data_IF_525572656559
#
_entry.id   IF_525572656559
#
_cell.length_a   1.000
_cell.length_b   1.000
_cell.length_c   1.000
_cell.angle_alpha   90.00
_cell.angle_beta   90.00
_cell.angle_gamma   90.00
#
_symmetry.space_group_name_H-M   'P 1'
#
loop_
_entity.id
_entity.type
_entity.pdbx_description
1 polymer ?
#
# COMPACT_ATOMS: atom_id res chain seq x y z
N UNK A 1 2.26 11.64 -16.97
CA UNK A 1 3.77 11.90 -16.51
C UNK A 1 4.50 11.38 -17.32
N UNK A 2 4.49 10.59 -18.57
CA UNK A 2 5.41 10.84 -19.76
C UNK A 2 6.24 9.74 -19.49
N UNK A 3 6.10 9.02 -18.79
CA UNK A 3 7.32 7.60 -18.32
C UNK A 3 7.17 6.45 -19.20
N UNK A 4 8.28 5.88 -19.24
CA UNK A 4 8.32 4.77 -20.58
C UNK A 4 8.40 3.35 -19.63
N UNK A 5 8.03 2.11 -20.46
CA UNK A 5 8.45 1.08 -19.78
C UNK A 5 9.63 0.47 -18.64
N UNK A 6 10.85 1.15 -19.11
CA UNK A 6 11.83 1.25 -18.59
C UNK A 6 11.76 1.86 -17.22
N UNK A 7 11.40 3.09 -16.79
CA UNK A 7 11.13 3.91 -15.76
C UNK A 7 9.80 2.90 -14.80
N UNK A 8 9.02 2.61 -15.18
CA UNK A 8 7.76 1.25 -15.24
C UNK A 8 8.52 0.40 -14.34
N UNK A 9 9.53 -0.18 -15.13
CA UNK A 9 10.20 -1.61 -14.48
C UNK A 9 11.33 -1.19 -13.26
N UNK A 10 12.11 0.24 -13.78
CA UNK A 10 12.84 0.71 -12.13
C UNK A 10 11.82 0.98 -11.09
N UNK A 11 10.66 1.74 -11.05
CA UNK A 11 9.84 1.73 -10.33
C UNK A 11 9.65 0.10 -9.46
N UNK A 12 9.42 -0.70 -10.25
CA UNK A 12 9.14 -2.03 -9.45
C UNK A 12 10.24 -2.65 -9.03
N UNK A 13 11.35 -2.34 -9.84
CA UNK A 13 12.30 -2.83 -9.21
C UNK A 13 12.68 -2.07 -7.51
N UNK A 14 13.02 -1.01 -7.31
CA UNK A 14 12.97 0.21 -6.75
C UNK A 14 12.17 -0.20 -5.27
N UNK A 15 10.94 -0.72 -5.45
CA UNK A 15 9.46 -0.66 -4.43
C UNK A 15 10.28 -2.15 -3.97
N UNK A 16 10.62 -3.28 -4.65
CA UNK A 16 11.04 -4.47 -4.12
C UNK A 16 12.22 -3.97 -3.55
N UNK A 17 13.17 -4.03 -3.57
CA UNK A 17 14.47 -3.79 -2.78
C UNK A 17 15.04 -2.40 -2.43
N UNK A 18 13.85 -1.27 -2.27
CA UNK A 18 14.72 -0.36 -0.92
C UNK A 18 14.97 -0.74 0.07
N UNK A 19 14.31 -1.55 1.16
CA UNK A 19 14.27 -2.49 2.12
C UNK A 19 15.45 -3.24 2.36
N UNK A 20 15.91 -3.89 1.26
CA UNK A 20 16.83 -4.84 1.55
C UNK A 20 17.77 -5.50 2.47
N UNK A 21 18.24 -4.25 3.41
CA UNK A 21 19.09 -3.96 4.39
C UNK A 21 18.43 -4.18 5.05
N UNK A 22 17.15 -4.05 5.59
CA UNK A 22 16.62 -3.91 6.79
C UNK A 22 15.33 -4.85 7.06
N UNK A 23 15.50 -5.96 6.16
CA UNK A 23 14.07 -6.82 6.47
C UNK A 23 14.17 -7.56 8.11
N UNK A 24 15.47 -7.66 8.35
CA UNK A 24 15.29 -8.18 9.27
C UNK A 24 14.40 -7.53 10.53
N UNK A 25 14.95 -6.32 10.72
CA UNK A 25 15.05 -5.43 11.14
C UNK A 25 13.34 -4.96 11.21
N UNK A 26 12.85 -4.87 10.15
CA UNK A 26 11.48 -4.45 9.69
C UNK A 26 10.34 -5.55 10.39
N UNK A 27 10.96 -7.38 10.39
CA UNK A 27 10.07 -8.02 11.13
C UNK A 27 10.35 -7.96 12.69
N UNK A 28 11.49 -8.04 13.78
CA UNK A 28 11.46 -7.03 14.98
C UNK A 28 10.72 -5.76 15.02
N UNK A 29 10.47 -4.88 14.53
CA UNK A 29 9.78 -3.72 14.63
C UNK A 29 8.36 -3.71 14.54
N UNK A 30 8.02 -5.11 13.43
CA UNK A 30 6.35 -5.12 13.52
C UNK A 30 5.73 -5.86 14.33
N UNK A 31 6.36 -6.54 15.49
CA UNK A 31 6.18 -7.18 16.83
C UNK A 31 6.69 -6.57 18.06
N UNK A 32 7.31 -5.68 17.71
CA UNK A 32 7.52 -4.55 18.49
C UNK A 32 6.73 -3.73 19.51
N UNK A 33 6.82 -3.26 21.18
CA UNK A 33 5.74 -3.08 21.91
C UNK A 33 6.09 -1.47 21.54
N UNK A 34 7.46 -1.56 22.46
CA UNK A 34 8.17 -0.17 22.45
C UNK A 34 8.85 0.41 21.19
N UNK A 35 8.74 1.83 21.73
CA UNK A 35 9.17 2.58 20.36
C UNK A 35 10.94 2.22 19.68
N UNK A 36 11.72 2.29 19.20
CA UNK A 36 12.67 1.66 18.41
C UNK A 36 13.85 2.47 19.44
N UNK A 37 14.39 1.57 19.61
CA UNK A 37 16.24 2.17 19.82
C UNK A 37 16.73 3.14 19.48
N UNK A 38 17.73 3.85 19.78
CA UNK A 38 18.80 4.34 19.43
C UNK A 38 19.59 3.87 18.03
N UNK A 39 20.14 2.27 18.43
CA UNK A 39 20.82 1.95 17.41
C UNK A 39 19.55 1.39 16.33
N UNK A 40 18.33 1.03 16.26
CA UNK A 40 17.35 0.51 15.50
C UNK A 40 17.13 1.65 14.54
N UNK A 41 16.80 2.71 15.24
CA UNK A 41 16.73 4.18 14.62
C UNK A 41 17.81 4.71 13.77
N UNK A 42 18.78 4.31 13.72
CA UNK A 42 20.31 4.73 13.45
C UNK A 42 20.04 3.69 11.71
N UNK A 43 19.59 2.82 12.21
CA UNK A 43 19.68 1.58 11.49
C UNK A 43 18.60 1.61 10.20
N UNK A 44 17.33 1.95 10.83
CA UNK A 44 16.30 2.76 10.17
C UNK A 44 16.95 3.98 8.93
N UNK A 45 17.70 4.94 9.42
CA UNK A 45 18.32 6.11 8.33
C UNK A 45 19.14 5.56 7.54
N UNK A 46 19.90 4.95 8.23
CA UNK A 46 21.02 4.50 7.26
C UNK A 46 20.63 3.24 5.98
N UNK A 47 19.52 2.94 6.25
CA UNK A 47 19.46 1.48 5.18
C UNK A 47 18.80 2.05 3.90
N UNK A 48 18.77 2.99 3.69
CA UNK A 48 18.52 3.65 1.90
C UNK A 48 19.82 3.29 1.02
N UNK A 49 21.04 3.69 1.68
CA UNK A 49 22.03 4.05 1.53
C UNK A 49 22.99 2.63 1.50
N UNK A 50 22.72 1.51 2.66
CA UNK A 50 23.02 0.56 3.08
C UNK A 50 22.27 -0.47 1.43
N UNK A 51 20.63 -0.50 1.33
CA UNK A 51 20.73 -0.93 0.54
C UNK A 51 20.85 -0.92 -1.14
N UNK A 52 20.89 0.07 -1.36
CA UNK A 52 21.58 0.55 -2.72
C UNK A 52 22.93 -0.38 -2.67
N UNK A 53 24.21 -0.01 -1.86
CA UNK A 53 25.39 -0.69 -1.61
C UNK A 53 25.03 -2.21 -1.89
N UNK A 54 24.18 -2.40 -1.20
CA UNK A 54 24.05 -4.18 -1.53
C UNK A 54 23.95 -4.60 -3.06
N UNK A 55 22.73 -3.79 -3.61
CA UNK A 55 22.25 -3.89 -5.02
C UNK A 55 23.72 -3.57 -5.99
N UNK A 56 24.86 -2.85 -5.34
CA UNK A 56 26.25 -2.11 -6.24
C UNK A 56 26.77 -3.61 -5.93
N UNK A 57 27.13 -4.55 -5.06
CA UNK A 57 27.84 -5.64 -4.47
C UNK A 57 27.36 -6.87 -5.34
N UNK A 58 25.67 -6.77 -5.77
CA UNK A 58 25.36 -7.84 -6.21
C UNK A 58 25.19 -7.70 -7.80
N UNK A 59 26.01 -6.53 -8.51
CA UNK A 59 26.15 -6.20 -9.72
C UNK A 59 24.79 -5.56 -10.72
N UNK A 60 24.20 -4.50 -9.44
CA UNK A 60 23.02 -3.63 -9.77
C UNK A 60 24.04 -2.42 -10.57
N UNK A 61 23.85 -2.22 -11.51
CA UNK A 61 24.66 -0.73 -12.30
C UNK A 61 23.40 0.06 -13.18
N UNK A 62 21.95 -0.16 -12.90
CA UNK A 62 21.09 0.99 -13.18
C UNK A 62 21.14 1.69 -12.17
N UNK A 63 21.95 2.57 -12.93
CA UNK A 63 21.50 4.24 -11.74
C UNK A 63 20.53 5.18 -11.52
N UNK A 64 19.66 4.77 -11.96
CA UNK A 64 18.22 5.39 -11.47
C UNK A 64 17.48 4.46 -10.96
N UNK A 65 17.53 3.66 -11.12
CA UNK A 65 17.08 2.40 -9.62
C UNK A 65 17.93 2.33 -8.72
N UNK A 66 19.18 2.73 -8.45
CA UNK A 66 19.65 2.53 -7.42
C UNK A 66 19.58 3.95 -7.11
N UNK A 67 19.33 5.03 -7.32
CA UNK A 67 19.01 6.43 -6.84
C UNK A 67 17.52 6.14 -6.15
N UNK A 68 16.97 5.62 -7.24
CA UNK A 68 15.23 5.44 -6.28
C UNK A 68 16.02 4.48 -5.09
N UNK A 69 15.74 3.72 -4.77
CA UNK A 69 16.94 2.95 -3.34
C UNK A 69 17.28 3.96 -2.57
N UNK A 70 17.84 4.68 -2.77
CA UNK A 70 18.70 5.34 -2.04
C UNK A 70 17.93 6.81 -1.46
N UNK A 71 16.51 7.05 -2.41
CA UNK A 71 16.29 8.36 -2.10
C UNK A 71 15.18 7.77 -1.72
N UNK A 72 14.25 7.40 -1.65
CA UNK A 72 13.20 6.62 -1.47
C UNK A 72 12.59 7.67 0.01
N UNK A 73 13.47 8.17 1.06
CA UNK A 73 12.86 8.85 1.73
C UNK A 73 13.82 10.26 2.03
N UNK A 74 13.74 10.48 1.07
CA UNK A 74 14.27 12.08 0.68
C UNK A 74 13.02 12.95 0.34
N UNK A 75 12.82 14.07 1.13
CA UNK A 75 12.06 15.17 0.66
C UNK A 75 12.39 16.64 0.00
N UNK A 76 11.29 16.27 -0.72
CA UNK A 76 11.74 18.19 -1.98
C UNK A 76 12.19 19.42 -1.33
N UNK A 77 11.63 19.15 0.42
CA UNK A 77 12.03 20.84 1.24
C UNK A 77 13.62 20.02 1.95
N UNK A 78 14.20 19.31 1.81
CA UNK A 78 15.51 18.69 2.18
C UNK A 78 15.40 18.37 3.71
N UNK A 79 14.40 17.95 3.88
CA UNK A 79 13.79 17.18 5.61
C UNK A 79 14.30 15.88 5.79
N UNK A 80 13.86 15.15 4.06
CA UNK A 80 14.68 13.34 4.36
C UNK A 80 15.88 13.26 4.75
N UNK A 81 15.71 12.00 4.22
CA UNK A 81 17.25 11.25 4.72
C UNK A 81 17.50 10.22 3.48
N UNK A 82 18.99 9.80 3.25
CA UNK A 82 19.99 9.78 4.00
C UNK A 82 20.51 11.06 3.95
N UNK A 83 20.52 12.02 2.82
CA UNK A 83 21.34 13.13 2.52
C UNK A 83 20.65 14.86 2.60
N UNK A 84 19.02 14.39 2.80
CA UNK A 84 18.75 15.46 2.84
C UNK A 84 18.39 16.37 1.33
N UNK A 85 18.18 15.93 0.82
CA UNK A 85 18.53 16.23 -0.63
C UNK A 85 16.63 16.74 -0.70
N UNK A 86 16.76 18.37 -1.65
CA UNK A 86 15.84 19.12 -2.04
C UNK A 86 14.92 18.48 -3.28
N UNK A 87 15.83 17.79 -4.53
CA UNK A 87 15.04 17.50 -5.36
C UNK A 87 15.31 15.93 -5.68
N UNK A 88 14.74 14.96 -5.20
CA UNK A 88 14.57 13.45 -5.48
C UNK A 88 14.27 13.14 -6.74
N UNK A 89 15.30 12.05 -7.20
CA UNK A 89 14.71 11.57 -8.44
C UNK A 89 13.07 11.18 -8.46
N UNK A 90 12.40 11.36 -10.07
CA UNK A 90 10.83 11.21 -9.85
C UNK A 90 10.50 9.64 -9.43
N UNK A 91 11.44 8.74 -9.87
CA UNK A 91 11.38 7.15 -9.79
C UNK A 91 11.45 7.18 -8.06
N UNK A 92 12.23 7.98 -7.51
CA UNK A 92 12.26 7.99 -5.93
C UNK A 92 10.59 8.86 -5.37
N UNK A 93 10.68 9.83 -5.65
CA UNK A 93 9.24 10.56 -5.48
C UNK A 93 8.24 9.67 -5.61
N UNK A 94 8.18 8.94 -6.46
CA UNK A 94 6.63 7.80 -6.53
C UNK A 94 6.90 6.74 -5.60
N UNK A 95 8.22 6.03 -5.30
CA UNK A 95 8.33 4.65 -4.48
C UNK A 95 8.06 5.44 -2.78
N UNK A 96 8.77 6.67 -2.49
CA UNK A 96 8.28 6.98 -1.18
C UNK A 96 6.32 7.13 -1.38
N UNK A 97 6.06 7.46 -1.93
CA UNK A 97 4.75 7.40 -2.01
C UNK A 97 3.57 6.36 -2.01
N UNK A 98 4.22 5.56 -2.79
CA UNK A 98 3.67 4.25 -2.23
C UNK A 98 4.05 3.62 -1.04
N UNK A 99 5.53 3.43 -0.54
CA UNK A 99 5.74 3.25 0.46
C UNK A 99 5.32 3.97 1.93
N UNK A 100 4.69 5.41 1.55
CA UNK A 100 3.94 5.92 3.10
C UNK A 100 2.85 5.41 2.84
N UNK A 101 2.16 5.12 1.58
CA UNK A 101 0.72 4.47 1.20
C UNK A 101 0.27 3.12 2.24
N UNK A 102 1.36 2.51 1.43
CA UNK A 102 1.35 0.60 1.74
C UNK A 102 1.71 0.99 4.09
N UNK A 103 2.75 1.29 4.35
CA UNK A 103 3.11 2.00 5.53
C UNK A 103 1.69 2.10 6.32
N UNK A 104 0.53 2.73 6.12
CA UNK A 104 -0.51 3.26 6.69
C UNK A 104 -1.69 2.61 6.52
N UNK A 105 -1.65 1.21 5.67
CA UNK A 105 -2.09 0.02 5.63
C UNK A 105 -1.87 -1.06 6.36
N UNK A 106 -0.60 -1.29 6.93
CA UNK A 106 -0.07 -2.45 7.49
C UNK A 106 -0.26 -2.06 9.02
N UNK A 107 -0.51 -2.48 8.90
CA UNK A 107 -1.13 -2.99 11.31
C UNK A 107 0.17 -3.72 11.83
N UNK A 108 0.59 -2.38 13.13
CA UNK A 108 1.87 -3.17 13.50
C UNK A 108 1.47 -3.33 14.92
N UNK A 109 1.85 -3.91 16.07
CA UNK A 109 1.97 -4.16 16.99
C UNK A 109 2.01 -2.70 17.55
N UNK A 110 0.65 -2.20 18.63
CA UNK A 110 0.63 -0.83 19.40
C UNK A 110 -0.12 0.16 18.09
N UNK A 111 0.11 -0.31 16.78
CA UNK A 111 -0.80 0.80 16.36
C UNK A 111 -1.73 0.14 15.04
N UNK A 112 -2.98 0.46 15.17
CA UNK A 112 -4.00 0.04 14.06
C UNK A 112 -3.69 0.27 12.90
N UNK A 113 -4.24 -0.39 12.05
CA UNK A 113 -3.82 0.16 10.30
C UNK A 113 -5.35 1.14 10.03
N UNK A 114 -4.56 1.90 9.32
CA UNK A 114 -5.63 2.89 8.82
C UNK A 114 -6.42 2.17 7.79
N UNK A 115 -7.76 2.56 7.63
CA UNK A 115 -8.39 2.10 6.46
C UNK A 115 -8.05 3.07 5.59
N UNK A 116 -7.28 2.25 3.61
CA UNK A 116 -7.04 2.91 2.74
C UNK A 116 -7.84 4.19 2.27
N UNK A 117 -9.14 4.32 2.09
CA UNK A 117 -9.88 5.51 2.31
C UNK A 117 -9.19 6.32 3.01
N UNK A 118 -8.94 6.40 4.22
CA UNK A 118 -8.57 7.57 4.98
C UNK A 118 -7.09 7.15 4.98
N UNK A 119 -6.21 6.49 4.21
CA UNK A 119 -5.04 6.68 3.97
C UNK A 119 -4.79 7.43 2.88
N UNK A 120 -5.69 7.06 1.45
CA UNK A 120 -5.64 7.88 0.38
C UNK A 120 -6.26 9.66 0.81
N UNK A 121 -7.05 9.80 1.41
CA UNK A 121 -7.21 11.07 2.42
C UNK A 121 -6.21 11.96 2.49
N UNK A 122 -5.70 11.34 3.73
CA UNK A 122 -4.52 11.93 4.09
C UNK A 122 -3.27 12.03 2.58
N UNK A 123 -3.16 11.18 2.18
CA UNK A 123 -2.33 11.75 1.24
C UNK A 123 -2.02 12.66 0.50
N UNK A 124 -3.64 13.29 -0.34
CA UNK A 124 -4.01 13.84 -0.87
C UNK A 124 -4.51 15.18 0.26
N UNK A 125 -4.91 15.32 1.11
CA UNK A 125 -3.95 16.64 2.35
C UNK A 125 -2.84 17.11 2.10
N UNK A 126 -1.93 16.14 2.51
CA UNK A 126 -0.43 16.33 2.55
C UNK A 126 -0.23 17.11 1.11
N UNK A 127 -0.20 16.72 -0.16
CA UNK A 127 -0.10 17.34 -1.09
C UNK A 127 -1.13 17.34 -2.54
N UNK A 128 -1.53 18.33 -1.84
CA UNK A 128 -3.08 18.84 -2.73
C UNK A 128 -2.97 18.91 -4.29
N UNK A 129 -3.48 18.24 -4.98
CA UNK A 129 -3.01 18.77 -6.45
C UNK A 129 -1.69 17.94 -6.96
N UNK A 130 -0.93 17.17 -6.40
CA UNK A 130 -0.15 16.92 -6.74
C UNK A 130 0.01 15.47 -7.26
N UNK A 131 0.02 15.49 -9.26
CA UNK A 131 0.37 14.30 -9.96
C UNK A 131 0.13 13.03 -9.48
N UNK A 132 1.43 12.67 -8.96
CA UNK A 132 1.39 11.18 -8.51
C UNK A 132 0.64 11.03 -7.30
N UNK A 133 0.38 11.65 -6.21
CA UNK A 133 -0.26 11.26 -5.45
C UNK A 133 -1.95 10.80 -6.20
N UNK A 134 -2.25 11.84 -6.98
CA UNK A 134 -3.87 11.75 -7.55
C UNK A 134 -3.95 10.15 -8.44
N UNK A 135 -2.52 10.18 -8.92
CA UNK A 135 -2.06 8.74 -9.84
C UNK A 135 -2.19 7.58 -8.89
N UNK A 136 -1.63 7.42 -7.92
CA UNK A 136 -2.04 6.59 -7.19
C UNK A 136 -3.17 6.07 -6.27
N UNK A 137 -3.35 7.29 -6.00
CA UNK A 137 -5.12 7.23 -5.21
C UNK A 137 -5.86 7.00 -6.04
N UNK A 138 -6.05 7.35 -7.70
CA UNK A 138 -6.62 6.45 -8.90
C UNK A 138 -5.98 5.08 -9.43
N UNK A 139 -5.19 4.74 -9.17
CA UNK A 139 -4.49 3.31 -9.48
C UNK A 139 -5.20 2.23 -8.38
N UNK A 140 -4.87 2.85 -6.94
CA UNK A 140 -4.93 1.55 -5.95
C UNK A 140 -7.10 2.17 -5.48
N UNK A 141 -7.91 3.22 -6.19
CA UNK A 141 -8.57 3.14 -5.81
C UNK A 141 -9.11 3.98 -4.07
N UNK A 142 -10.32 4.01 -4.18
CA UNK A 142 -10.76 4.22 -2.63
C UNK A 142 -10.89 3.43 -2.46
N UNK A 143 -10.79 2.03 -2.45
CA UNK A 143 -11.56 0.50 -1.84
C UNK A 143 -10.59 -0.57 -2.73
N UNK A 144 -9.34 -0.34 -2.28
CA UNK A 144 -8.48 -1.03 -2.86
C UNK A 144 -8.30 -2.59 -2.87
N UNK A 145 -8.01 -4.17 -3.52
CA UNK A 145 -8.68 -5.50 -3.18
C UNK A 145 -7.40 -5.58 -1.82
N UNK A 146 -8.27 -6.50 -1.25
CA UNK A 146 -7.68 -6.63 0.50
C UNK A 146 -8.73 -6.02 1.15
N UNK A 147 -9.45 -4.83 0.81
CA UNK A 147 -10.29 -4.02 1.86
C UNK A 147 -11.71 -4.98 2.17
N UNK A 148 -11.86 -4.96 3.40
CA UNK A 148 -13.14 -5.55 3.63
C UNK A 148 -13.63 -3.80 4.11
N UNK A 149 -15.25 -4.39 3.24
CA UNK A 149 -16.30 -3.83 3.05
C UNK A 149 -17.99 -3.66 3.28
N UNK A 150 -18.51 -2.73 4.33
CA UNK A 150 -20.43 -3.09 4.09
C UNK A 150 -20.83 -2.32 3.64
N UNK A 151 -21.43 -3.03 2.66
CA UNK A 151 -22.20 -2.94 1.35
C UNK A 151 -23.64 -2.19 2.03
N UNK A 152 -24.13 -1.83 1.30
CA UNK A 152 -26.18 -1.15 1.07
C UNK A 152 -26.99 -2.05 1.53
N UNK A 153 -26.44 -3.18 1.02
CA UNK A 153 -27.73 -4.49 1.44
C UNK A 153 -27.19 -4.90 3.02
N UNK A 154 -26.22 -4.16 3.39
CA UNK A 154 -26.20 -5.21 5.00
C UNK A 154 -25.33 -6.01 4.88
N UNK A 155 -24.30 -6.61 3.72
CA UNK A 155 -23.91 -7.55 3.47
C UNK A 155 -22.48 -7.18 3.68
N UNK A 156 -21.25 -7.94 3.76
CA UNK A 156 -19.98 -7.74 4.36
C UNK A 156 -19.32 -8.63 3.69
N UNK A 157 -18.27 -7.97 3.03
CA UNK A 157 -17.33 -8.87 2.43
C UNK A 157 -16.01 -7.93 1.62
N UNK A 158 -14.76 -8.31 1.30
CA UNK A 158 -13.87 -8.39 0.84
C UNK A 158 -13.51 -8.05 -0.52
N UNK A 159 -12.99 -6.85 -1.06
CA UNK A 159 -12.31 -6.22 -2.10
C UNK A 159 -11.76 -6.69 -2.74
N UNK A 160 -12.26 -7.50 -4.01
CA UNK A 160 -11.13 -8.34 -4.45
C UNK A 160 -10.44 -7.70 -6.10
N UNK A 161 -11.24 -6.72 -6.68
CA UNK A 161 -10.87 -6.37 -8.08
C UNK A 161 -11.41 -4.79 -8.08
N UNK A 162 -10.45 -3.67 -9.09
CA UNK A 162 -11.53 -2.73 -9.23
C UNK A 162 -12.60 -2.70 -10.31
N UNK A 163 -13.16 -2.11 -10.16
CA UNK A 163 -14.54 -1.99 -10.99
C UNK A 163 -14.13 -1.14 -11.97
N UNK A 164 -15.40 -0.10 -12.49
CA UNK A 164 -15.36 0.84 -13.64
C UNK A 164 -15.01 2.01 -13.14
N UNK A 165 -15.09 2.56 -11.38
CA UNK A 165 -14.82 3.59 -11.46
C UNK A 165 -13.66 3.47 -9.80
N UNK A 166 -13.14 4.09 -9.57
CA UNK A 166 -12.67 4.24 -7.86
C UNK A 166 -13.02 4.27 -6.89
N UNK A 167 -14.48 4.16 -6.99
CA UNK A 167 -15.29 4.01 -6.30
C UNK A 167 -16.47 2.66 -6.17
N UNK A 168 -16.42 2.07 -7.39
CA UNK A 168 -16.87 0.87 -7.74
C UNK A 168 -16.67 -0.51 -8.03
N UNK A 169 -15.83 -1.08 -6.41
CA UNK A 169 -14.92 -2.23 -6.64
C UNK A 169 -15.43 -3.53 -6.50
N UNK A 170 -15.32 -4.45 -7.30
CA UNK A 170 -15.95 -5.66 -7.59
C UNK A 170 -15.79 -6.79 -5.47
N UNK A 171 -17.28 -6.88 -5.35
CA UNK A 171 -16.66 -7.29 -3.95
C UNK A 171 -17.21 -9.33 -3.61
N UNK A 172 -16.22 -9.90 -3.37
CA UNK A 172 -16.26 -11.36 -2.82
C UNK A 172 -17.05 -11.23 -1.53
N UNK A 173 -18.60 -11.11 -1.55
CA UNK A 173 -19.44 -10.97 -0.17
C UNK A 173 -18.87 -12.22 0.40
N UNK A 174 -18.58 -12.13 2.20
CA UNK A 174 -18.67 -13.20 2.84
C UNK A 174 -19.75 -13.91 3.73
N UNK A 175 -20.46 -12.67 3.93
CA UNK A 175 -21.58 -12.96 4.89
C UNK A 175 -22.93 -12.20 4.25
N UNK A 176 -24.23 -13.20 4.47
CA UNK A 176 -25.57 -12.49 4.38
C UNK A 176 -25.91 -10.89 4.87
N UNK A 177 -26.47 -10.36 4.71
CA UNK A 177 -27.00 -8.93 5.04
C UNK A 177 -27.63 -8.93 6.49
N UNK A 178 -27.49 -10.25 7.25
CA UNK A 178 -27.51 -10.49 8.87
C UNK A 178 -26.59 -10.80 9.17
N UNK A 179 -25.56 -11.23 9.16
CA UNK A 179 -24.27 -11.28 9.28
C UNK A 179 -23.93 -12.50 9.57
N UNK A 180 -24.67 -13.48 9.28
CA UNK A 180 -24.81 -15.06 8.81
C UNK A 180 -23.38 -15.48 7.56
N UNK A 181 -22.23 -16.20 8.44
CA UNK A 181 -21.05 -16.50 7.43
C UNK A 181 -21.54 -16.93 5.95
N UNK A 182 -20.94 -17.04 4.62
CA UNK A 182 -21.51 -17.92 3.58
C UNK A 182 -20.30 -19.11 3.30
N UNK A 183 -21.03 -20.33 2.79
CA UNK A 183 -20.06 -21.20 2.83
C UNK A 183 -19.07 -20.83 1.63
N UNK A 184 -19.66 -20.15 0.44
CA UNK A 184 -19.24 -19.48 -0.64
C UNK A 184 -19.32 -18.16 -0.90
N UNK A 185 -18.19 -17.42 -1.29
CA UNK A 185 -18.09 -16.21 -1.24
C UNK A 185 -19.11 -15.45 -2.91
N UNK A 186 -19.63 -14.63 -2.56
CA UNK A 186 -20.68 -14.05 -3.70
C UNK A 186 -20.03 -12.86 -4.45
N UNK A 187 -20.60 -12.83 -5.61
CA UNK A 187 -19.66 -11.78 -6.20
C UNK A 187 -20.92 -10.56 -6.33
N UNK A 188 -20.27 -9.50 -5.90
CA UNK A 188 -21.13 -8.02 -5.65
C UNK A 188 -20.28 -6.88 -6.96
N UNK A 189 -21.45 -6.32 -7.55
CA UNK A 189 -20.98 -5.48 -8.21
C UNK A 189 -21.41 -4.30 -7.79
N UNK A 190 -20.24 -3.77 -7.16
CA UNK A 190 -20.52 -1.98 -5.72
C UNK A 190 -21.15 -1.02 -7.05
N UNK A 191 -21.09 -1.25 -8.56
CA UNK A 191 -21.78 0.07 -9.59
C UNK A 191 -23.46 -0.10 -8.88
N UNK A 192 -23.82 -1.38 -8.85
CA UNK A 192 -25.26 -1.59 -8.49
C UNK A 192 -25.42 -0.62 -7.23
N UNK A 193 -26.87 0.25 -7.00
CA UNK A 193 -27.01 1.14 -6.03
C UNK A 193 -27.04 0.12 -4.36
N UNK A 194 -27.66 -1.00 -4.38
CA UNK A 194 -27.74 -1.53 -3.71
C UNK A 194 -26.98 -1.94 -3.07
N UNK A 195 -26.06 -2.50 -3.80
CA UNK A 195 -24.29 -3.24 -3.14
C UNK A 195 -23.35 -1.63 -2.88
N UNK A 196 -23.49 -0.72 -3.52
CA UNK A 196 -22.84 0.16 -3.01
C UNK A 196 -22.14 0.23 -1.60
N UNK A 197 -20.41 0.63 -1.72
CA UNK A 197 -19.81 0.76 -0.69
C UNK A 197 -20.67 1.22 0.76
N UNK A 198 -21.08 1.04 1.87
CA UNK A 198 -21.44 1.57 2.74
C UNK A 198 -20.32 2.65 3.62
N UNK A 199 -19.51 1.57 4.22
CA UNK A 199 -18.40 1.49 5.16
C UNK A 199 -17.21 0.36 4.84
N UNK A 200 -15.89 0.84 4.88
CA UNK A 200 -14.62 0.68 5.14
C UNK A 200 -14.53 -0.07 6.56
N UNK A 201 -14.65 -0.94 7.00
CA UNK A 201 -14.00 -2.52 8.14
C UNK A 201 -12.70 -2.45 8.56
N UNK A 202 -12.17 -2.55 9.43
CA UNK A 202 -10.95 -2.83 9.74
C UNK A 202 -10.59 -4.38 10.18
N UNK A 203 -9.52 -4.41 9.37
CA UNK A 203 -8.96 -6.19 9.64
C UNK A 203 -9.38 -6.70 10.55
N UNK A 204 -9.69 -6.33 12.08
CA UNK A 204 -9.80 -6.68 13.32
C UNK A 204 -11.25 -7.11 13.47
N UNK A 205 -12.21 -6.40 12.78
CA UNK A 205 -13.47 -6.53 12.50
C UNK A 205 -14.25 -7.26 12.23
N UNK A 206 -13.65 -8.19 11.63
CA UNK A 206 -13.89 -9.03 10.53
C UNK A 206 -13.34 -10.58 10.41
N UNK A 207 -14.18 -11.61 11.71
CA UNK A 207 -12.98 -13.26 11.96
C UNK A 207 -13.42 -13.80 11.21
N UNK A 208 -13.94 -13.37 9.61
CA UNK A 208 -14.02 -14.18 8.34
C UNK A 208 -12.70 -15.04 8.14
N UNK A 209 -12.49 -15.87 7.78
CA UNK A 209 -11.70 -17.08 7.23
C UNK A 209 -12.44 -17.34 5.33
N UNK A 210 -11.92 -17.03 4.47
CA UNK A 210 -11.81 -17.26 3.11
C UNK A 210 -10.72 -18.19 2.73
N UNK A 211 -10.69 -19.06 1.79
CA UNK A 211 -9.62 -19.60 1.34
C UNK A 211 -9.32 -18.49 -0.32
N UNK A 212 -8.21 -18.45 -0.43
CA UNK A 212 -7.66 -17.78 -1.84
C UNK A 212 -8.40 -17.96 -3.01
N UNK A 213 -8.26 -19.56 -2.89
CA UNK A 213 -8.95 -19.97 -4.23
C UNK A 213 -10.25 -19.52 -4.52
N UNK A 214 -11.10 -19.31 -3.66
CA UNK A 214 -12.30 -19.16 -3.27
C UNK A 214 -12.46 -17.24 -3.94
N UNK A 215 -11.56 -16.61 -3.29
CA UNK A 215 -11.47 -15.21 -3.54
C UNK A 215 -11.01 -15.05 -5.27
N UNK A 216 -9.79 -16.03 -5.49
CA UNK A 216 -9.88 -16.21 -7.39
C UNK A 216 -10.86 -15.86 -7.77
N UNK A 217 -11.76 -17.33 -7.73
CA UNK A 217 -12.73 -17.45 -8.48
C UNK A 217 -14.07 -16.35 -8.59
N UNK A 218 -14.37 -15.50 -7.55
CA UNK A 218 -15.06 -14.62 -7.67
C UNK A 218 -13.90 -13.03 -8.33
N UNK A 219 -12.96 -12.79 -8.03
CA UNK A 219 -11.77 -12.04 -8.82
C UNK A 219 -12.03 -12.19 -10.51
N UNK A 220 -12.27 -13.37 -11.27
CA UNK A 220 -12.24 -14.24 -12.62
C UNK A 220 -13.46 -13.80 -13.04
N UNK A 221 -14.74 -14.36 -12.34
CA UNK A 221 -15.68 -13.72 -12.88
C UNK A 221 -16.11 -12.66 -13.29
#
# INVERSE_FOLDING_TARGET
MGWTAVDAQRVFKAALTMNISMLELQGQLAVQTSPPTPEQREAILAHPALSRQMLEISGVHDVDWLAAVEQHHENNDGTGYPRGLREPSNIAALVRRADIYTAKLSPRIGRESITADKAGRMMFMQEPGHPMTAALIKEFGVYPPGCFVRLMSGETGLVVRRGGTVMTPIVAVLTSPYGSSLTTPLRRDTALREYAVHSVLGHHSVGLKVTPEALLAVAAA
#
